data_IF_907574204655
#
_entry.id   IF_907574204655
#
_cell.length_a   1.000
_cell.length_b   1.000
_cell.length_c   1.000
_cell.angle_alpha   90.00
_cell.angle_beta   90.00
_cell.angle_gamma   90.00
#
_symmetry.space_group_name_H-M   'P 1'
#
loop_
_entity.id
_entity.type
_entity.pdbx_description
1 polymer ?
#
# COMPACT_ATOMS: atom_id res chain seq x y z
N UNK A 1 15.46 -10.20 -5.38
CA UNK A 1 14.30 -9.66 -4.03
C UNK A 1 14.49 -7.72 -4.20
N UNK A 2 14.02 -7.28 -4.61
CA UNK A 2 14.87 -5.28 -4.22
C UNK A 2 14.57 -5.58 -2.70
N UNK A 3 15.49 -5.48 -1.85
CA UNK A 3 15.58 -5.02 -0.43
C UNK A 3 15.59 -3.41 -0.01
N UNK A 4 14.05 -3.45 1.14
CA UNK A 4 13.80 -2.38 1.53
C UNK A 4 14.23 -2.61 2.83
N UNK A 5 15.13 -1.84 3.55
CA UNK A 5 15.56 -1.81 4.90
C UNK A 5 14.86 -0.33 5.43
N UNK A 6 14.80 -0.47 6.86
CA UNK A 6 14.61 0.25 7.74
C UNK A 6 15.33 0.49 9.19
N UNK A 7 15.92 1.89 9.68
CA UNK A 7 16.57 1.72 10.55
C UNK A 7 15.28 1.81 11.58
N UNK A 8 16.04 1.13 13.21
CA UNK A 8 15.80 0.05 14.03
C UNK A 8 14.34 0.49 15.12
N UNK A 9 13.57 2.11 14.14
CA UNK A 9 12.33 2.18 14.99
C UNK A 9 11.36 3.13 14.10
N UNK A 10 11.16 2.37 13.25
CA UNK A 10 9.51 3.03 12.62
C UNK A 10 9.01 1.76 11.50
N UNK A 11 7.78 2.05 11.45
CA UNK A 11 7.41 0.73 10.47
C UNK A 11 6.55 1.17 9.67
N UNK A 12 6.11 0.30 8.28
CA UNK A 12 5.24 0.78 7.23
C UNK A 12 4.36 -0.10 6.35
N UNK A 13 3.50 -0.19 5.69
CA UNK A 13 2.56 -0.89 5.06
C UNK A 13 3.07 -0.63 3.45
N UNK A 14 3.54 -1.94 3.12
CA UNK A 14 3.34 -2.42 1.35
C UNK A 14 2.37 -2.46 0.43
N UNK A 15 1.71 -1.87 -0.55
CA UNK A 15 1.06 -2.26 -1.25
C UNK A 15 1.71 -2.79 -2.39
N UNK A 16 1.27 -4.04 -3.32
CA UNK A 16 1.54 -4.75 -4.41
C UNK A 16 0.43 -4.92 -5.10
N UNK A 17 0.45 -4.44 -6.82
CA UNK A 17 -0.30 -5.11 -7.66
C UNK A 17 0.04 -6.02 -8.16
N UNK A 18 -0.66 -7.18 -7.88
CA UNK A 18 -0.57 -8.83 -8.60
C UNK A 18 -1.99 -9.42 -9.03
N UNK A 19 -1.94 -9.43 -10.35
CA UNK A 19 -3.33 -10.27 -10.52
C UNK A 19 -3.01 -12.42 -10.14
N UNK A 20 -4.09 -12.66 -9.10
CA UNK A 20 -3.97 -13.40 -8.33
C UNK A 20 -4.84 -14.83 -9.12
N UNK A 21 -4.34 -15.78 -9.97
CA UNK A 21 -5.14 -17.01 -10.81
C UNK A 21 -4.98 -17.74 -9.29
N UNK A 22 -6.22 -18.10 -8.95
CA UNK A 22 -6.44 -19.14 -7.65
C UNK A 22 -5.91 -20.37 -7.74
N UNK A 23 -5.20 -20.66 -6.34
CA UNK A 23 -4.74 -21.96 -5.41
C UNK A 23 -4.87 -21.58 -4.11
N UNK A 24 -5.68 -22.50 -3.69
CA UNK A 24 -5.95 -22.64 -2.19
C UNK A 24 -4.66 -22.24 -0.78
N UNK A 25 -5.29 -21.08 0.07
CA UNK A 25 -3.87 -21.10 0.43
C UNK A 25 -4.08 -22.31 1.61
N UNK A 26 -3.46 -22.53 2.32
CA UNK A 26 -3.14 -22.95 3.74
C UNK A 26 -3.35 -22.72 4.71
N UNK A 27 -4.39 -22.84 5.65
CA UNK A 27 -4.59 -22.16 6.64
C UNK A 27 -3.65 -22.23 7.76
N UNK A 28 -3.04 -20.85 7.73
CA UNK A 28 -2.09 -21.27 9.30
C UNK A 28 -2.80 -20.48 10.57
N UNK A 29 -2.46 -21.52 11.82
CA UNK A 29 -2.76 -21.57 13.28
C UNK A 29 -1.86 -20.92 13.81
N UNK A 30 -1.47 -19.20 13.53
CA UNK A 30 -0.55 -18.73 13.61
C UNK A 30 -0.81 -17.02 13.73
N UNK A 31 -2.87 -16.70 13.81
CA UNK A 31 -3.35 -15.56 13.11
C UNK A 31 -2.69 -14.30 13.20
N UNK A 32 -1.89 -14.43 12.09
CA UNK A 32 -1.38 -12.32 12.18
C UNK A 32 -3.39 -12.22 12.44
N UNK A 33 -3.44 -11.31 13.50
CA UNK A 33 -4.48 -10.16 13.77
C UNK A 33 -4.57 -9.40 12.50
N UNK A 34 -5.31 -9.74 11.59
CA UNK A 34 -5.51 -8.46 10.30
C UNK A 34 -6.72 -7.39 11.34
N UNK A 35 -6.84 -7.44 12.37
CA UNK A 35 -7.86 -6.58 12.68
C UNK A 35 -7.09 -5.62 13.49
N UNK A 36 -7.68 -4.21 13.48
CA UNK A 36 -7.25 -3.55 14.58
C UNK A 36 -7.90 -2.12 14.08
N UNK A 37 -7.12 -0.92 14.80
CA UNK A 37 -8.24 -0.07 14.98
C UNK A 37 -7.54 1.46 14.13
N UNK A 38 -6.58 1.33 13.71
CA UNK A 38 -5.52 2.25 12.79
C UNK A 38 -4.75 1.43 11.65
N UNK A 39 -5.11 2.38 10.67
CA UNK A 39 -4.65 1.75 9.15
C UNK A 39 -4.35 2.72 8.53
N UNK A 40 -2.73 2.56 7.85
CA UNK A 40 -2.14 3.43 6.98
C UNK A 40 -2.21 2.69 5.42
N UNK A 41 -2.56 3.77 4.30
CA UNK A 41 -2.43 2.54 3.17
C UNK A 41 -2.17 3.80 1.97
N UNK A 42 -2.46 3.49 0.50
CA UNK A 42 -2.34 3.99 -0.39
C UNK A 42 -2.33 2.96 -1.72
N UNK A 43 -2.76 3.76 -3.19
CA UNK A 43 -2.86 2.79 -4.28
C UNK A 43 -1.83 3.51 -5.29
N UNK A 44 -1.15 2.41 -5.55
CA UNK A 44 -0.24 2.44 -6.44
C UNK A 44 -0.94 2.89 -8.06
N UNK A 45 0.11 3.63 -8.95
CA UNK A 45 -0.40 3.74 -10.01
C UNK A 45 -1.04 3.03 -11.11
N UNK A 46 -1.78 3.42 -11.60
CA UNK A 46 -2.53 2.41 -12.20
C UNK A 46 -2.54 3.25 -14.10
N UNK A 47 -2.78 2.64 -15.01
CA UNK A 47 -2.89 2.84 -16.35
C UNK A 47 -4.39 3.11 -16.64
N UNK A 48 -4.95 2.40 -16.24
CA UNK A 48 -6.51 3.05 -16.91
C UNK A 48 -7.14 3.90 -15.62
N UNK A 49 -7.59 5.14 -16.18
CA UNK A 49 -7.57 5.93 -15.16
C UNK A 49 -8.88 6.83 -15.14
N UNK A 50 -9.69 6.21 -15.27
CA UNK A 50 -11.49 6.94 -15.39
C UNK A 50 -12.40 6.03 -15.06
N UNK A 51 -12.49 4.48 -15.11
CA UNK A 51 -13.91 3.88 -14.89
C UNK A 51 -13.79 3.25 -13.00
N UNK A 52 -12.69 3.19 -13.01
CA UNK A 52 -12.50 1.98 -11.09
C UNK A 52 -12.30 3.36 -10.28
N UNK A 53 -12.91 3.68 -9.30
CA UNK A 53 -12.88 4.29 -7.99
C UNK A 53 -11.97 3.42 -6.94
N UNK A 54 -10.70 3.39 -6.30
CA UNK A 54 -10.28 2.60 -5.41
C UNK A 54 -11.53 3.12 -4.35
N UNK A 55 -11.46 1.53 -3.80
CA UNK A 55 -12.62 1.33 -2.99
C UNK A 55 -11.64 0.66 -1.14
N UNK A 56 -12.34 1.23 -0.25
CA UNK A 56 -12.34 0.16 1.14
C UNK A 56 -13.52 -0.69 1.41
N UNK A 57 -13.34 -1.91 2.02
CA UNK A 57 -13.79 -2.59 2.18
C UNK A 57 -13.95 -3.03 3.80
N UNK A 58 -14.71 -2.51 4.53
CA UNK A 58 -14.80 -2.61 6.43
C UNK A 58 -15.03 -3.65 6.79
N UNK A 59 -14.90 -4.09 7.64
CA UNK A 59 -15.97 -5.41 7.96
C UNK A 59 -15.47 -5.10 9.94
N UNK A 60 -16.58 -5.32 10.38
CA UNK A 60 -16.20 -5.48 12.11
C UNK A 60 -17.23 -6.10 12.67
N UNK A 61 -16.74 -6.98 13.85
CA UNK A 61 -17.49 -7.94 14.50
C UNK A 61 -18.18 -7.45 15.95
N UNK A 62 -18.11 -5.96 15.81
CA UNK A 62 -19.16 -4.50 16.68
C UNK A 62 -19.42 -3.71 16.21
N UNK A 63 -20.18 -2.95 16.35
CA UNK A 63 -21.08 -1.47 15.97
C UNK A 63 -19.65 -0.37 16.26
N UNK A 64 -19.27 0.35 15.11
CA UNK A 64 -18.30 1.19 15.41
C UNK A 64 -18.55 1.66 14.48
N UNK A 65 -17.87 3.58 14.63
CA UNK A 65 -17.81 4.08 13.79
C UNK A 65 -16.28 4.22 13.07
N UNK A 66 -16.13 4.62 11.72
CA UNK A 66 -15.03 4.41 11.10
C UNK A 66 -14.87 5.73 10.23
N UNK A 67 -13.55 6.77 10.65
CA UNK A 67 -13.21 7.26 10.04
C UNK A 67 -12.08 7.61 9.02
N UNK A 68 -11.90 8.15 8.04
CA UNK A 68 -11.26 7.74 7.00
C UNK A 68 -10.05 9.05 6.70
N UNK A 69 -8.95 9.38 6.29
CA UNK A 69 -8.37 10.99 6.04
C UNK A 69 -7.51 10.35 4.85
N UNK A 70 -7.73 11.40 3.64
CA UNK A 70 -6.80 11.36 2.51
C UNK A 70 -6.30 12.62 2.78
N UNK A 71 -5.29 13.03 3.14
CA UNK A 71 -4.32 14.56 2.92
C UNK A 71 -3.98 15.45 2.37
N UNK A 72 -4.21 14.69 1.24
CA UNK A 72 -3.27 15.62 -0.29
C UNK A 72 -3.94 16.42 -0.72
N UNK A 73 -5.42 15.86 -0.59
CA UNK A 73 -6.72 17.26 -0.87
C UNK A 73 -7.53 17.14 0.45
N UNK A 74 -7.25 16.96 1.25
CA UNK A 74 -8.36 17.40 2.93
C UNK A 74 -9.11 16.64 2.83
N UNK A 75 -9.55 15.41 1.77
CA UNK A 75 -10.86 14.57 2.00
C UNK A 75 -10.30 13.60 3.30
N UNK A 76 -12.33 13.80 4.05
CA UNK A 76 -12.28 13.00 5.38
C UNK A 76 -13.76 12.72 5.45
N UNK A 77 -14.21 11.49 5.47
CA UNK A 77 -15.38 11.11 5.76
C UNK A 77 -15.27 10.06 6.86
N UNK A 78 -16.85 9.81 7.48
CA UNK A 78 -16.84 9.04 8.58
C UNK A 78 -17.85 8.15 8.24
N UNK A 79 -18.07 6.74 8.67
CA UNK A 79 -18.86 5.99 7.94
C UNK A 79 -19.30 5.11 9.28
N UNK A 80 -20.54 4.85 9.67
CA UNK A 80 -20.91 3.76 10.52
C UNK A 80 -21.20 2.06 10.23
N UNK A 81 -20.08 1.50 10.76
CA UNK A 81 -20.40 0.07 10.21
C UNK A 81 -20.98 -1.09 11.89
N UNK A 82 -22.26 -1.32 10.97
CA UNK A 82 -23.00 -2.34 12.27
C UNK A 82 -22.20 -4.00 12.58
N UNK A 83 -22.53 -4.24 13.32
CA UNK A 83 -21.54 -5.81 13.50
C UNK A 83 -21.79 -6.37 12.52
N UNK A 84 -21.27 -7.52 11.62
CA UNK A 84 -20.99 -8.68 11.14
C UNK A 84 -21.59 -7.81 9.67
N UNK A 85 -21.85 -6.79 9.41
CA UNK A 85 -22.32 -5.95 8.13
C UNK A 85 -20.60 -5.47 7.29
N UNK A 86 -20.66 -5.49 5.93
CA UNK A 86 -20.08 -4.91 5.34
C UNK A 86 -20.35 -3.14 4.40
N UNK A 87 -19.16 -2.92 5.09
CA UNK A 87 -19.54 -1.48 4.39
C UNK A 87 -18.17 -1.07 2.95
N UNK A 88 -18.37 -0.36 2.37
CA UNK A 88 -17.88 -0.33 1.00
C UNK A 88 -17.81 1.41 1.07
N UNK A 89 -16.55 1.98 0.86
CA UNK A 89 -16.08 3.33 1.21
C UNK A 89 -15.41 3.33 -0.37
N UNK A 90 -16.00 4.27 -1.85
CA UNK A 90 -15.28 5.02 -2.42
C UNK A 90 -14.59 5.97 -2.14
N UNK A 91 -12.86 6.30 -3.15
CA UNK A 91 -12.15 7.24 -2.66
C UNK A 91 -12.29 8.06 -3.97
N UNK A 92 -11.43 9.12 -3.42
CA UNK A 92 -11.13 10.21 -4.59
C UNK A 92 -10.09 9.83 -5.38
N UNK A 93 -9.66 8.93 -6.30
CA UNK A 93 -8.39 8.67 -7.05
C UNK A 93 -7.35 9.71 -6.72
N UNK A 94 -7.72 10.40 -6.99
CA UNK A 94 -7.03 11.93 -7.30
C UNK A 94 -5.93 12.14 -5.78
N UNK A 95 -6.71 12.00 -4.86
CA UNK A 95 -6.08 11.97 -3.29
C UNK A 95 -5.79 10.87 -2.68
N UNK A 96 -5.55 9.39 -3.19
CA UNK A 96 -5.00 8.32 -2.37
C UNK A 96 -4.33 7.36 -3.62
N UNK A 97 -4.20 7.75 -4.95
CA UNK A 97 -3.40 6.97 -5.71
C UNK A 97 -1.96 8.13 -6.11
N UNK A 98 -0.80 6.85 -6.14
CA UNK A 98 0.15 7.67 -6.08
C UNK A 98 0.53 7.57 -7.66
N UNK A 99 1.98 8.07 -7.91
CA UNK A 99 2.26 8.41 -9.63
C UNK A 99 3.84 8.58 -9.70
N UNK A 100 4.53 7.58 -10.73
CA UNK A 100 5.44 8.09 -11.15
C UNK A 100 6.44 7.00 -10.12
N UNK A 101 7.51 7.50 -10.49
CA UNK A 101 7.89 6.79 -9.16
C UNK A 101 9.27 8.48 -8.68
N UNK A 102 8.38 8.84 -7.48
CA UNK A 102 9.13 9.47 -6.55
C UNK A 102 8.08 9.88 -5.17
N UNK A 103 8.82 10.54 -4.07
CA UNK A 103 7.66 10.71 -3.10
C UNK A 103 6.21 11.30 -3.35
N UNK A 104 5.41 10.71 -2.36
CA UNK A 104 4.06 11.55 -3.02
C UNK A 104 3.60 11.62 -0.68
N UNK A 105 2.43 11.75 -0.96
CA UNK A 105 1.67 12.53 -0.01
C UNK A 105 0.08 11.59 0.01
N UNK A 106 0.21 10.83 -0.80
CA UNK A 106 -1.26 10.07 -1.01
C UNK A 106 -1.68 8.67 0.06
N UNK A 107 -1.05 8.95 1.29
CA UNK A 107 -1.90 8.21 2.51
C UNK A 107 -2.78 8.52 2.76
N UNK A 108 -3.86 7.40 3.10
CA UNK A 108 -5.08 7.33 3.39
C UNK A 108 -4.76 6.96 4.90
N UNK A 109 -5.10 7.27 6.49
CA UNK A 109 -5.48 6.73 7.11
C UNK A 109 -7.15 6.83 7.74
N UNK A 110 -6.76 5.77 7.98
CA UNK A 110 -8.08 4.77 9.15
C UNK A 110 -8.38 5.09 10.04
N UNK A 111 -9.18 5.23 10.94
CA UNK A 111 -9.47 4.85 12.40
C UNK A 111 -10.72 4.34 12.77
N UNK A 112 -11.07 3.64 13.81
CA UNK A 112 -11.88 3.18 14.01
C UNK A 112 -12.07 2.87 15.85
N UNK A 113 -13.45 3.01 16.37
CA UNK A 113 -13.60 2.96 17.66
C UNK A 113 -13.32 1.62 18.59
N UNK A 114 -13.66 0.55 17.45
CA UNK A 114 -13.13 -1.10 17.48
C UNK A 114 -12.62 -1.46 16.25
N UNK A 115 -12.40 -3.01 16.44
CA UNK A 115 -11.75 -3.86 15.65
C UNK A 115 -12.00 -4.08 14.32
N UNK A 116 -11.46 -3.15 13.65
CA UNK A 116 -11.93 -3.37 11.91
C UNK A 116 -11.17 -4.80 11.32
N UNK A 117 -11.62 -5.21 10.08
CA UNK A 117 -10.69 -5.49 9.17
C UNK A 117 -11.00 -4.73 7.73
N UNK A 118 -10.00 -4.29 6.98
CA UNK A 118 -9.74 -3.68 6.10
C UNK A 118 -9.39 -4.04 4.79
N UNK A 119 -9.90 -4.28 4.15
CA UNK A 119 -9.61 -4.54 2.63
C UNK A 119 -9.42 -3.38 1.21
N UNK A 120 -8.40 -2.68 0.95
CA UNK A 120 -8.11 -2.36 -0.24
C UNK A 120 -8.51 -2.82 -1.62
N UNK A 121 -9.35 -1.87 -2.53
CA UNK A 121 -9.63 -2.66 -3.90
C UNK A 121 -8.99 -1.45 -4.50
N UNK A 122 -8.41 -1.98 -5.78
CA UNK A 122 -8.55 -1.06 -6.86
C UNK A 122 -8.81 -1.72 -8.19
N UNK A 123 -9.47 -0.78 -9.32
CA UNK A 123 -8.90 -1.78 -10.52
C UNK A 123 -8.83 -1.12 -11.52
N UNK A 124 -8.16 -1.64 -12.36
CA UNK A 124 -7.80 -1.20 -13.46
C UNK A 124 -8.58 -2.02 -15.27
N UNK A 125 -9.17 -1.11 -15.39
CA UNK A 125 -10.14 -1.66 -16.60
C UNK A 125 -10.80 -3.01 -16.13
N UNK A 126 -10.57 -4.28 -16.67
CA UNK A 126 -11.72 -5.43 -16.13
C UNK A 126 -10.64 -6.02 -14.76
N UNK A 127 -9.29 -5.29 -14.64
CA UNK A 127 -8.69 -5.99 -13.60
C UNK A 127 -8.64 -5.44 -12.55
N UNK A 128 -8.99 -5.96 -11.40
CA UNK A 128 -9.36 -5.99 -10.42
C UNK A 128 -7.76 -6.18 -9.30
N UNK A 129 -7.08 -5.45 -8.57
CA UNK A 129 -6.63 -5.57 -7.58
C UNK A 129 -7.00 -5.24 -5.98
N UNK A 130 -6.83 -5.99 -4.75
CA UNK A 130 -7.52 -6.20 -3.66
C UNK A 130 -6.21 -6.94 -3.05
N UNK A 131 -5.90 -5.97 -1.82
CA UNK A 131 -5.00 -5.80 -1.16
C UNK A 131 -5.17 -5.70 0.53
N UNK A 132 -5.09 -7.44 1.87
CA UNK A 132 -5.19 -6.66 3.03
C UNK A 132 -4.76 -5.86 3.77
N UNK A 133 -5.18 -4.92 4.58
CA UNK A 133 -4.28 -3.93 4.92
C UNK A 133 -3.74 -4.23 6.19
N UNK A 134 -2.81 -4.27 6.83
CA UNK A 134 -2.48 -4.52 8.31
C UNK A 134 -2.78 -3.22 9.39
N UNK A 135 -2.58 -3.90 10.33
CA UNK A 135 -3.05 -2.97 11.27
C UNK A 135 -1.51 -2.23 11.89
N UNK A 136 -1.38 -0.70 11.84
CA UNK A 136 -0.28 -0.08 12.30
C UNK A 136 0.37 -0.78 13.60
N UNK A 137 -0.29 -1.03 14.77
CA UNK A 137 0.27 -2.19 15.24
C UNK A 137 0.80 -3.59 14.92
N UNK A 138 0.75 -3.87 13.68
CA UNK A 138 1.85 -5.08 13.01
C UNK A 138 2.79 -5.27 12.13
N UNK A 139 2.95 -3.63 11.41
CA UNK A 139 3.93 -3.09 11.01
C UNK A 139 5.55 -3.78 11.41
N UNK A 140 6.05 -4.37 10.61
CA UNK A 140 7.79 -4.80 10.27
C UNK A 140 8.84 -3.75 10.47
N UNK A 141 10.12 -4.29 10.36
CA UNK A 141 10.88 -3.24 10.02
C UNK A 141 11.89 -3.71 8.78
N UNK A 142 11.20 -5.02 8.01
CA UNK A 142 12.01 -5.83 6.74
C UNK A 142 10.90 -6.01 5.61
N UNK A 143 10.79 -5.88 4.72
CA UNK A 143 9.64 -6.26 3.42
C UNK A 143 10.41 -6.70 2.54
N UNK A 144 9.27 -8.07 2.10
CA UNK A 144 9.94 -8.25 0.51
C UNK A 144 8.75 -8.10 -0.31
N UNK A 145 8.72 -7.68 -1.52
CA UNK A 145 8.16 -7.07 -2.59
C UNK A 145 7.62 -8.78 -3.76
N UNK A 146 7.13 -9.47 -3.43
CA UNK A 146 6.65 -9.81 -4.23
C UNK A 146 5.60 -9.75 -4.87
N UNK A 147 6.04 -9.98 -6.49
CA UNK A 147 5.27 -9.60 -7.36
C UNK A 147 5.25 -10.02 -8.92
N UNK A 148 4.59 -9.90 -9.67
CA UNK A 148 4.81 -10.03 -11.41
C UNK A 148 4.65 -8.91 -12.81
N UNK A 149 5.66 -8.96 -12.80
CA UNK A 149 5.68 -7.95 -14.17
C UNK A 149 5.21 -8.93 -15.28
N UNK A 150 4.19 -7.88 -15.87
CA UNK A 150 3.38 -8.48 -17.32
C UNK A 150 4.35 -7.64 -18.33
N UNK A 151 4.53 -8.34 -19.32
CA UNK A 151 5.37 -7.56 -20.59
C UNK A 151 4.78 -6.91 -21.09
N UNK A 152 5.41 -5.03 -20.82
CA UNK A 152 5.21 -4.17 -21.35
C UNK A 152 4.18 -3.15 -20.08
N UNK A 153 4.59 -3.81 -18.91
CA UNK A 153 4.29 -2.44 -17.90
C UNK A 153 5.95 -2.80 -16.85
N UNK A 154 5.33 -1.30 -16.32
CA UNK A 154 6.61 -1.65 -15.28
C UNK A 154 6.37 -1.84 -13.89
N UNK A 155 7.40 -2.45 -13.51
CA UNK A 155 7.43 -3.65 -11.87
C UNK A 155 7.59 -1.91 -11.15
N UNK A 156 6.08 -2.15 -10.10
CA UNK A 156 6.35 -1.08 -8.85
C UNK A 156 6.35 -1.67 -7.42
N UNK A 157 6.47 -0.83 -6.89
CA UNK A 157 6.44 -0.72 -4.80
C UNK A 157 5.88 0.30 -4.73
N UNK A 158 5.19 0.73 -3.57
CA UNK A 158 4.97 1.62 -2.85
C UNK A 158 4.94 1.42 -1.05
N UNK A 159 5.24 2.83 -0.59
CA UNK A 159 6.08 2.38 0.71
C UNK A 159 5.31 3.70 1.55
N UNK A 160 4.68 3.54 2.64
CA UNK A 160 4.14 4.40 3.42
C UNK A 160 4.52 4.98 4.60
N UNK A 161 4.91 6.13 5.44
CA UNK A 161 5.33 5.50 6.52
C UNK A 161 4.05 6.37 7.84
N UNK A 162 3.98 5.68 8.81
CA UNK A 162 2.82 5.65 9.52
C UNK A 162 3.45 6.25 10.76
N UNK A 163 4.60 6.77 10.56
CA UNK A 163 5.33 7.47 11.66
C UNK A 163 6.30 9.25 11.07
N UNK A 164 6.43 10.18 11.71
CA UNK A 164 7.40 10.99 11.47
C UNK A 164 8.66 10.59 11.52
N UNK A 165 9.69 11.16 10.63
CA UNK A 165 11.50 10.70 10.67
C UNK A 165 11.79 9.76 10.32
N UNK A 166 10.94 9.29 9.11
CA UNK A 166 11.03 7.93 8.41
C UNK A 166 12.06 7.76 7.52
N UNK A 167 13.43 6.73 7.76
CA UNK A 167 14.37 6.78 6.75
C UNK A 167 13.80 5.03 5.88
N UNK A 168 13.84 5.35 4.86
CA UNK A 168 13.96 3.92 4.18
C UNK A 168 15.17 4.17 3.38
N UNK A 169 15.80 3.02 3.22
CA UNK A 169 16.30 2.82 2.23
C UNK A 169 16.23 1.85 1.37
N UNK A 170 16.22 2.04 0.12
CA UNK A 170 15.97 1.20 -1.24
C UNK A 170 17.21 0.60 -1.88
N UNK A 171 17.18 -0.51 -2.01
CA UNK A 171 18.17 -1.30 -3.15
C UNK A 171 17.74 -1.94 -3.60
N UNK A 172 17.29 -1.18 -5.03
CA UNK A 172 16.72 -1.96 -6.59
C UNK A 172 17.87 -2.88 -7.32
N UNK A 173 16.84 -3.91 -7.63
CA UNK A 173 17.40 -5.05 -8.49
C UNK A 173 17.73 -4.79 -9.64
N UNK A 174 17.12 -3.45 -9.99
CA UNK A 174 16.71 -3.21 -11.71
C UNK A 174 17.13 -1.58 -11.63
N UNK A 175 17.57 -0.90 -12.92
CA UNK A 175 18.01 0.80 -12.71
C UNK A 175 16.26 1.21 -12.81
N UNK A 176 16.55 2.17 -11.29
CA UNK A 176 15.55 2.82 -11.36
C UNK A 176 15.52 4.42 -11.66
N UNK A 177 15.08 5.70 -11.68
CA UNK A 177 14.88 6.21 -11.71
C UNK A 177 13.91 7.19 -10.40
N UNK A 178 14.36 7.80 -9.69
CA UNK A 178 13.94 8.36 -8.28
C UNK A 178 13.34 9.66 -8.05
N UNK A 179 12.64 10.42 -8.32
CA UNK A 179 12.59 11.99 -7.95
C UNK A 179 13.92 12.92 -8.96
N UNK A 180 13.67 12.35 -10.18
CA UNK A 180 14.46 12.30 -11.65
C UNK A 180 15.72 12.02 -11.27
N UNK A 181 16.51 11.18 -9.89
CA UNK A 181 18.05 11.18 -10.30
C UNK A 181 17.82 9.72 -10.30
N UNK A 182 18.50 9.30 -11.15
CA UNK A 182 18.90 7.66 -11.46
C UNK A 182 20.06 6.87 -10.52
N UNK A 183 19.08 5.93 -10.32
CA UNK A 183 20.05 4.69 -9.53
C UNK A 183 20.58 3.51 -9.86
N UNK A 184 21.40 2.73 -10.32
CA UNK A 184 22.00 1.53 -11.02
C UNK A 184 21.59 0.85 -10.09
N UNK A 185 21.40 -0.63 -10.46
CA UNK A 185 20.47 -1.79 -9.95
C UNK A 185 21.66 -1.94 -9.15
N UNK A 186 21.41 -2.47 -7.65
CA UNK A 186 22.48 -2.68 -6.80
C UNK A 186 23.19 -1.22 -5.62
N UNK A 187 23.17 -0.48 -6.39
CA UNK A 187 22.93 0.92 -5.82
C UNK A 187 22.04 1.35 -4.96
N UNK A 188 22.20 1.62 -3.15
CA UNK A 188 21.16 1.46 -2.66
C UNK A 188 21.41 3.28 -2.07
N UNK A 189 19.55 4.15 -2.04
CA UNK A 189 19.30 5.29 -1.75
C UNK A 189 18.64 5.48 -1.21
N UNK A 190 18.38 6.60 0.11
CA UNK A 190 17.54 6.45 1.57
C UNK A 190 16.69 7.50 0.70
N UNK A 191 15.63 7.27 1.35
CA UNK A 191 14.10 8.79 1.39
C UNK A 191 14.08 8.46 2.64
N UNK A 192 13.63 9.76 2.77
CA UNK A 192 13.16 11.12 4.45
C UNK A 192 11.65 10.55 3.73
N UNK A 193 10.98 10.21 4.80
CA UNK A 193 9.66 10.15 4.96
C UNK A 193 9.28 10.87 6.16
N UNK A 194 8.42 12.01 6.43
CA UNK A 194 7.36 12.26 7.13
C UNK A 194 6.17 11.63 7.48
N UNK A 195 5.51 11.80 8.58
CA UNK A 195 3.97 10.87 9.24
C UNK A 195 3.30 11.20 7.74
N UNK A 196 2.82 10.14 7.39
CA UNK A 196 1.89 9.77 6.33
C UNK A 196 2.48 10.44 4.98
N UNK A 197 3.70 10.00 4.99
CA UNK A 197 4.02 10.63 3.55
C UNK A 197 4.34 9.12 2.67
N UNK A 198 4.25 8.97 1.29
CA UNK A 198 4.74 8.25 1.00
C UNK A 198 5.13 8.09 -0.53
N UNK A 199 5.78 6.89 -0.97
CA UNK A 199 6.64 6.74 -2.15
C UNK A 199 6.39 6.13 -3.33
N UNK A 200 6.21 5.91 -4.30
CA UNK A 200 6.25 5.06 -5.07
C UNK A 200 7.68 5.04 -5.98
N UNK A 201 8.34 3.77 -6.34
CA UNK A 201 9.20 3.21 -7.19
C UNK A 201 8.75 2.26 -8.04
N UNK A 202 9.05 2.77 -9.38
CA UNK A 202 8.60 1.54 -10.72
C UNK A 202 10.34 1.10 -11.42
N UNK A 203 10.07 0.51 -12.22
CA UNK A 203 11.06 0.09 -12.93
C UNK A 203 10.79 -0.76 -14.74
N UNK A 204 11.74 -0.36 -15.55
CA UNK A 204 10.96 -1.39 -16.58
C UNK A 204 11.33 -2.82 -16.35
N UNK A 205 12.90 -2.98 -15.33
CA UNK A 205 13.02 -4.39 -15.00
C UNK A 205 12.47 -4.39 -14.16
N UNK A 206 12.07 -6.30 -13.37
CA UNK A 206 11.22 -7.11 -12.19
C UNK A 206 11.79 -6.56 -10.83
N UNK A 207 11.39 -5.63 -9.97
CA UNK A 207 11.76 -5.45 -8.95
C UNK A 207 11.99 -6.65 -8.08
N UNK A 208 10.62 -7.37 -8.38
CA UNK A 208 10.12 -8.68 -7.40
C UNK A 208 11.26 -9.97 -7.32
N UNK A 209 12.20 -9.87 -8.30
CA UNK A 209 13.47 -10.47 -8.09
C UNK A 209 13.02 -11.86 -8.67
N UNK A 210 12.05 -12.38 -9.32
CA UNK A 210 11.65 -13.27 -9.35
C UNK A 210 11.98 -13.96 -10.83
N UNK A 211 11.89 -13.03 -11.84
CA UNK A 211 12.95 -13.37 -12.87
C UNK A 211 14.03 -13.35 -13.20
N UNK A 212 14.95 -14.86 -13.76
CA UNK A 212 16.15 -14.69 -14.25
C UNK A 212 16.59 -14.30 -15.55
#
# INVERSE_FOLDING_TARGET
MTKVGFLPRQWIMLAVLGSFLGYGFPTCEGCLYTKGKEFVLSFLESFENANNQPQLYITSTSDTSVTIEAPADGYTTTVDVSADEKVTVTLPRSSVEMSGSQSDNKAVYVTSDQDINLLAVSGEGLITGAYRVLPISFLGSEYFIPGYSASGQLSEFGVISAYPDTTVTITPTHDVTFDGAAYPAGTAFDVELGEYEGLQVQSAGDLTGVSR
#
